data_IF_427191637090
#
_entry.id   IF_427191637090
#
_cell.length_a   1.000
_cell.length_b   1.000
_cell.length_c   1.000
_cell.angle_alpha   90.00
_cell.angle_beta   90.00
_cell.angle_gamma   90.00
#
_symmetry.space_group_name_H-M   'P 1'
#
loop_
_entity.id
_entity.type
_entity.pdbx_description
1 polymer ?
#
# COMPACT_ATOMS: atom_id res chain seq x y z
N UNK A 1 0.06 5.18 -17.06
CA UNK A 1 0.03 5.24 -19.05
C UNK A 1 0.28 6.82 -19.34
N UNK A 2 1.17 7.18 -19.96
CA UNK A 2 0.91 8.73 -20.12
C UNK A 2 0.39 8.61 -20.95
N UNK A 3 0.14 8.23 -22.04
CA UNK A 3 -0.91 8.65 -22.97
C UNK A 3 -2.14 8.23 -22.96
N UNK A 4 -3.10 9.63 -22.97
CA UNK A 4 -4.46 10.09 -22.18
C UNK A 4 -5.49 9.21 -23.27
N UNK A 5 -5.05 9.17 -24.62
CA UNK A 5 -6.11 8.38 -25.78
C UNK A 5 -5.90 7.10 -25.22
N UNK A 6 -4.82 6.32 -24.81
CA UNK A 6 -4.39 5.00 -24.46
C UNK A 6 -5.13 4.68 -23.56
N UNK A 7 -5.20 5.74 -22.39
CA UNK A 7 -5.07 5.19 -20.72
C UNK A 7 -7.25 5.22 -20.83
N UNK A 8 -7.74 6.31 -21.46
CA UNK A 8 -9.16 6.08 -22.14
C UNK A 8 -9.23 5.18 -23.04
N UNK A 9 -8.44 4.36 -23.76
CA UNK A 9 -9.36 3.41 -24.83
C UNK A 9 -9.02 1.78 -24.00
N UNK A 10 -7.81 1.54 -22.69
CA UNK A 10 -7.69 0.61 -21.91
C UNK A 10 -9.06 0.43 -20.83
N UNK A 11 -9.61 1.87 -20.45
CA UNK A 11 -10.42 2.05 -19.29
C UNK A 11 -11.61 1.64 -20.10
N UNK A 12 -12.11 2.12 -21.32
CA UNK A 12 -13.30 1.81 -21.97
C UNK A 12 -13.50 0.44 -22.60
N UNK A 13 -12.01 -0.58 -22.63
CA UNK A 13 -11.89 -1.49 -22.95
C UNK A 13 -12.28 -2.45 -21.48
N UNK A 14 -11.53 -2.62 -19.96
CA UNK A 14 -12.00 -2.64 -18.83
C UNK A 14 -13.48 -2.66 -18.62
N UNK A 15 -14.05 -1.17 -19.68
CA UNK A 15 -15.46 -1.37 -18.45
C UNK A 15 -16.67 -2.17 -19.43
N UNK A 16 -16.14 -2.46 -21.17
CA UNK A 16 -16.76 -3.41 -21.29
C UNK A 16 -17.21 -5.14 -21.30
N UNK A 17 -15.87 -5.04 -20.17
CA UNK A 17 -15.38 -6.79 -20.06
C UNK A 17 -15.87 -6.87 -18.74
N UNK A 18 -16.33 -5.48 -17.81
CA UNK A 18 -16.70 -5.28 -15.89
C UNK A 18 -15.27 -5.83 -15.18
N UNK A 19 -14.57 -5.31 -15.41
CA UNK A 19 -13.13 -5.20 -14.67
C UNK A 19 -12.48 -3.95 -14.48
N UNK A 20 -11.96 -3.90 -12.96
CA UNK A 20 -11.16 -2.49 -12.70
C UNK A 20 -10.52 -2.28 -13.26
N UNK A 21 -10.08 -1.00 -13.22
CA UNK A 21 -8.52 -0.63 -13.29
C UNK A 21 -7.68 -0.12 -12.34
N UNK A 22 -6.55 -0.69 -12.44
CA UNK A 22 -5.59 -1.01 -11.24
C UNK A 22 -4.49 0.64 -11.79
N UNK A 23 -4.65 1.74 -11.01
CA UNK A 23 -3.63 3.33 -11.90
C UNK A 23 -2.41 3.42 -10.93
N UNK A 24 -1.24 3.50 -11.04
CA UNK A 24 0.14 3.58 -10.31
C UNK A 24 -0.27 5.07 -11.23
N UNK A 25 -0.11 6.04 -10.54
CA UNK A 25 -0.90 7.56 -11.06
C UNK A 25 0.96 8.40 -10.79
N UNK A 26 1.64 8.13 -11.98
CA UNK A 26 2.50 8.67 -12.05
C UNK A 26 2.96 9.90 -13.59
N UNK A 27 3.34 10.63 -13.57
CA UNK A 27 3.63 11.85 -14.88
C UNK A 27 5.04 11.78 -14.81
N UNK A 28 6.13 10.77 -15.78
CA UNK A 28 6.83 10.41 -15.69
C UNK A 28 7.78 11.70 -16.17
N UNK A 29 6.72 12.54 -16.95
CA UNK A 29 8.18 13.62 -17.80
C UNK A 29 7.93 14.89 -16.41
N UNK A 30 7.07 15.16 -15.20
CA UNK A 30 7.42 15.51 -14.37
C UNK A 30 8.04 15.25 -13.21
N UNK A 31 7.93 13.82 -12.68
CA UNK A 31 8.94 12.83 -12.05
C UNK A 31 10.47 13.44 -12.38
N UNK A 32 10.64 13.01 -14.23
CA UNK A 32 12.12 13.45 -14.52
C UNK A 32 13.20 12.40 -13.80
N UNK A 33 13.95 12.66 -13.20
CA UNK A 33 14.82 12.11 -12.16
C UNK A 33 14.90 12.05 -11.16
N UNK A 34 13.65 12.38 -10.41
CA UNK A 34 13.27 12.05 -9.09
C UNK A 34 14.20 11.00 -8.33
N UNK A 35 14.02 11.39 -7.34
CA UNK A 35 14.35 10.11 -6.49
C UNK A 35 13.67 10.02 -4.52
N UNK A 36 12.84 11.25 -4.20
CA UNK A 36 12.36 11.29 -3.34
C UNK A 36 11.76 12.47 -3.12
N UNK A 37 10.75 12.37 -2.46
CA UNK A 37 10.10 14.07 -1.95
C UNK A 37 10.40 15.22 -2.61
N UNK A 38 10.14 15.58 -3.55
CA UNK A 38 10.39 17.42 -3.37
C UNK A 38 10.21 18.29 -2.06
N UNK A 39 11.45 18.66 -1.66
CA UNK A 39 11.41 19.20 -0.08
C UNK A 39 12.32 19.64 0.18
N UNK A 40 12.27 20.38 1.24
CA UNK A 40 13.75 20.77 1.96
C UNK A 40 14.49 19.93 2.26
N UNK A 41 14.13 18.22 2.70
CA UNK A 41 15.03 17.39 3.04
C UNK A 41 15.81 17.08 1.82
N UNK A 42 14.84 16.88 0.45
CA UNK A 42 15.62 16.61 -0.55
C UNK A 42 17.07 17.58 -1.00
N UNK A 43 16.84 18.64 -0.70
CA UNK A 43 17.72 19.87 -1.14
C UNK A 43 19.03 19.77 0.23
N UNK A 44 18.57 19.61 1.52
CA UNK A 44 19.39 19.13 2.64
C UNK A 44 20.48 18.13 1.77
N UNK A 45 19.63 16.68 0.87
CA UNK A 45 20.83 15.80 0.84
C UNK A 45 21.48 15.67 -0.58
N UNK A 46 20.84 16.81 -1.66
CA UNK A 46 21.32 17.23 -2.48
C UNK A 46 20.91 15.95 -4.05
N UNK A 47 19.53 15.84 -3.83
CA UNK A 47 19.24 14.75 -4.58
C UNK A 47 17.80 15.22 -4.97
N UNK A 48 17.02 14.40 -6.15
CA UNK A 48 16.49 15.16 -6.99
C UNK A 48 14.86 14.78 -6.62
N UNK A 49 13.89 15.74 -6.93
CA UNK A 49 12.53 15.69 -6.26
C UNK A 49 11.34 15.15 -6.95
N UNK A 50 10.58 15.00 -6.18
CA UNK A 50 9.26 14.52 -6.77
C UNK A 50 8.23 14.93 -6.46
N UNK A 51 7.80 15.85 -7.15
CA UNK A 51 6.75 16.96 -7.06
C UNK A 51 5.24 16.47 -6.49
N UNK A 52 4.52 16.67 -5.23
CA UNK A 52 3.25 16.25 -5.79
C UNK A 52 2.40 16.16 -6.84
N UNK A 53 2.63 17.19 -7.85
CA UNK A 53 1.76 17.53 -8.90
C UNK A 53 2.21 15.95 -9.91
N UNK A 54 3.49 15.51 -9.75
CA UNK A 54 3.63 14.12 -10.57
C UNK A 54 2.77 12.45 -10.37
N UNK A 55 2.28 12.71 -9.23
CA UNK A 55 0.76 11.83 -8.76
C UNK A 55 -0.67 12.71 -8.68
N UNK A 56 -0.62 13.81 -8.61
CA UNK A 56 -1.94 14.41 -8.13
C UNK A 56 -2.71 14.67 -10.31
N UNK A 57 -1.78 14.90 -11.19
CA UNK A 57 -2.19 15.28 -12.39
C UNK A 57 -3.24 13.93 -12.60
N UNK A 58 -2.33 12.56 -12.49
CA UNK A 58 -2.52 11.47 -13.33
C UNK A 58 -3.89 11.06 -12.78
N UNK A 59 -3.65 11.91 -11.14
CA UNK A 59 -5.08 10.97 -10.37
C UNK A 59 -6.41 11.98 -11.00
N UNK A 60 -6.10 13.13 -11.43
CA UNK A 60 -7.15 13.59 -11.62
C UNK A 60 -7.13 13.42 -13.21
N UNK A 61 -6.66 12.92 -14.63
CA UNK A 61 -6.75 13.13 -15.55
C UNK A 61 -7.69 11.34 -15.42
N UNK A 62 -7.03 10.58 -14.10
CA UNK A 62 -7.80 9.48 -14.64
C UNK A 62 -8.90 8.67 -14.18
N UNK A 63 -9.66 9.92 -12.64
CA UNK A 63 -10.71 10.20 -12.46
C UNK A 63 -11.78 10.53 -14.10
N UNK A 64 -11.46 11.01 -14.11
CA UNK A 64 -11.89 12.10 -15.70
C UNK A 64 -12.04 11.00 -17.05
N UNK A 65 -11.39 9.94 -17.15
CA UNK A 65 -11.29 9.14 -17.81
C UNK A 65 -12.47 8.04 -17.53
N UNK A 66 -11.88 7.71 -16.29
CA UNK A 66 -13.43 6.88 -15.66
C UNK A 66 -14.23 6.92 -15.87
N UNK A 67 -14.60 8.45 -15.54
CA UNK A 67 -16.14 9.08 -15.41
C UNK A 67 -16.66 8.85 -16.78
N UNK A 68 -15.49 9.64 -17.85
CA UNK A 68 -16.54 9.84 -19.48
C UNK A 68 -16.68 7.85 -20.13
N UNK A 69 -15.23 6.94 -19.74
CA UNK A 69 -15.84 5.66 -19.91
C UNK A 69 -16.78 4.41 -19.85
N UNK A 70 -17.45 5.02 -18.14
CA UNK A 70 -17.90 4.02 -17.11
C UNK A 70 -17.10 2.59 -16.40
N UNK A 71 -15.48 3.29 -16.82
CA UNK A 71 -14.51 2.05 -15.95
C UNK A 71 -14.68 2.24 -14.48
N UNK A 72 -14.47 1.02 -13.89
CA UNK A 72 -14.44 1.34 -12.30
C UNK A 72 -12.85 1.34 -12.05
N UNK A 73 -12.16 2.72 -11.22
CA UNK A 73 -10.99 2.68 -11.45
C UNK A 73 -10.48 2.81 -9.78
N UNK A 74 -9.20 2.40 -9.91
CA UNK A 74 -8.52 2.01 -8.51
C UNK A 74 -7.66 3.14 -8.73
N UNK A 75 -7.57 3.68 -7.53
CA UNK A 75 -6.34 4.39 -7.41
C UNK A 75 -5.37 4.05 -5.86
N UNK A 76 -4.40 3.62 -6.92
CA UNK A 76 -3.39 2.62 -6.42
C UNK A 76 -2.26 3.27 -5.20
N UNK A 77 -2.04 3.34 -4.05
CA UNK A 77 -0.87 3.78 -3.27
C UNK A 77 -0.92 5.06 -3.03
N UNK A 78 -2.16 6.09 -3.00
CA UNK A 78 -2.28 7.03 -2.56
C UNK A 78 -1.17 7.95 -1.64
N UNK A 79 -0.58 8.63 -1.93
CA UNK A 79 0.69 9.41 -1.00
C UNK A 79 0.52 10.16 -0.59
N UNK A 80 -0.30 12.03 -1.02
CA UNK A 80 -0.30 12.89 -0.65
C UNK A 80 -1.68 13.73 -0.70
N UNK A 81 -2.06 14.90 0.19
CA UNK A 81 -3.07 15.23 0.74
C UNK A 81 -4.21 15.40 -0.59
N UNK A 82 -3.61 16.18 -1.57
CA UNK A 82 -4.26 16.71 -2.40
C UNK A 82 -4.71 15.23 -3.68
N UNK A 83 -4.31 14.14 -3.66
CA UNK A 83 -4.49 13.46 -4.48
C UNK A 83 -5.67 12.99 -3.65
N UNK A 84 -5.74 12.43 -2.30
CA UNK A 84 -7.01 12.23 -1.53
C UNK A 84 -8.68 13.46 -1.69
N UNK A 85 -7.70 14.65 -1.46
CA UNK A 85 -8.83 15.36 -1.91
C UNK A 85 -9.45 15.18 -3.12
N UNK A 86 -8.51 14.84 -4.20
CA UNK A 86 -9.51 14.83 -5.20
C UNK A 86 -10.45 13.71 -5.59
N UNK A 87 -10.01 12.62 -5.17
CA UNK A 87 -10.86 11.59 -4.85
C UNK A 87 -11.88 11.88 -3.98
N UNK A 88 -11.58 12.54 -2.89
CA UNK A 88 -12.79 12.52 -2.05
C UNK A 88 -13.92 13.23 -2.22
N UNK A 89 -13.48 14.41 -3.36
CA UNK A 89 -14.80 15.17 -4.70
C UNK A 89 -15.04 14.10 -5.92
N UNK A 90 -14.58 13.39 -6.22
CA UNK A 90 -14.94 12.26 -7.22
C UNK A 90 -16.44 11.74 -6.44
N UNK A 91 -15.42 11.35 -5.48
CA UNK A 91 -16.82 9.98 -4.72
C UNK A 91 -18.11 11.00 -4.44
N UNK A 92 -18.14 12.17 -4.09
CA UNK A 92 -18.98 13.04 -3.60
C UNK A 92 -19.99 13.06 -5.19
N UNK A 93 -19.66 13.19 -5.76
CA UNK A 93 -20.06 13.60 -7.72
C UNK A 93 -20.46 11.98 -7.94
N UNK A 94 -20.47 11.24 -7.40
CA UNK A 94 -20.94 9.65 -7.56
C UNK A 94 -19.68 9.22 -8.58
N UNK A 95 -18.49 9.64 -9.05
CA UNK A 95 -17.77 8.81 -10.13
C UNK A 95 -17.44 6.92 -9.42
N UNK A 96 -17.17 6.06 -10.18
CA UNK A 96 -16.81 4.92 -9.69
C UNK A 96 -15.39 4.96 -9.36
N UNK A 97 -14.96 5.40 -8.39
CA UNK A 97 -13.48 5.25 -8.07
C UNK A 97 -12.97 4.74 -6.80
N UNK A 98 -12.52 4.13 -6.81
CA UNK A 98 -12.01 3.54 -4.97
C UNK A 98 -10.25 3.78 -5.34
N UNK A 99 -9.88 3.69 -3.96
CA UNK A 99 -8.30 4.22 -3.58
C UNK A 99 -7.73 3.56 -2.44
N UNK A 100 -6.30 2.98 -2.72
CA UNK A 100 -5.61 2.45 -1.37
C UNK A 100 -4.72 3.43 -0.98
N UNK A 101 -3.79 3.04 0.16
CA UNK A 101 -2.86 3.66 1.06
C UNK A 101 -1.90 2.55 1.38
N UNK A 102 -0.67 2.63 1.30
CA UNK A 102 0.64 1.91 1.85
C UNK A 102 0.86 1.92 3.28
N UNK A 103 1.00 0.99 3.96
CA UNK A 103 1.23 1.47 5.56
C UNK A 103 2.68 2.43 5.68
N UNK A 104 3.44 2.59 4.85
CA UNK A 104 4.68 2.74 4.92
C UNK A 104 4.17 5.02 4.48
N UNK A 105 2.67 5.44 3.70
CA UNK A 105 2.76 6.50 3.33
C UNK A 105 1.61 7.20 4.49
N UNK A 106 1.23 6.39 5.33
CA UNK A 106 0.91 6.71 6.66
C UNK A 106 1.35 6.54 7.92
N UNK A 107 2.69 6.46 8.10
CA UNK A 107 3.45 6.09 8.64
C UNK A 107 4.51 6.88 8.69
N UNK A 108 5.74 6.72 8.15
CA UNK A 108 6.72 7.61 7.45
C UNK A 108 6.54 9.22 6.78
N UNK A 109 7.43 9.41 7.03
CA UNK A 109 7.69 11.41 6.33
C UNK A 109 8.85 11.33 5.60
N UNK A 110 8.99 11.98 4.62
CA UNK A 110 10.25 12.38 4.38
C UNK A 110 11.42 12.33 5.04
N UNK A 111 11.34 13.53 6.03
CA UNK A 111 12.49 13.23 6.96
C UNK A 111 13.02 11.71 7.65
N UNK A 112 12.44 10.66 7.35
CA UNK A 112 12.84 9.61 7.43
C UNK A 112 13.67 9.38 6.45
N UNK A 113 14.06 9.81 5.43
CA UNK A 113 15.40 9.37 4.53
C UNK A 113 16.42 10.28 4.84
N UNK A 114 17.47 9.17 5.01
CA UNK A 114 19.01 9.90 5.65
C UNK A 114 19.99 10.14 4.06
N UNK A 115 19.45 9.39 3.30
CA UNK A 115 20.26 9.36 1.97
C UNK A 115 21.10 8.62 1.74
N UNK A 116 21.44 7.52 2.68
CA UNK A 116 22.47 6.30 2.26
C UNK A 116 21.46 4.98 2.44
N UNK A 117 20.51 4.94 2.64
CA UNK A 117 19.33 3.85 3.32
C UNK A 117 18.44 3.62 2.51
N UNK A 118 18.26 3.20 1.19
CA UNK A 118 17.69 2.96 0.09
C UNK A 118 16.10 2.03 0.56
N UNK A 119 16.19 1.68 1.66
CA UNK A 119 15.25 0.85 2.21
C UNK A 119 13.96 1.96 2.73
N UNK A 120 14.07 3.20 2.59
CA UNK A 120 13.81 4.66 2.76
C UNK A 120 13.16 4.77 1.02
N UNK A 121 13.89 4.43 -0.06
CA UNK A 121 13.20 4.87 -1.09
C UNK A 121 12.24 4.30 -2.07
N UNK A 122 11.53 4.62 -1.93
CA UNK A 122 9.72 4.35 -2.61
C UNK A 122 9.49 4.92 -3.87
N UNK A 123 8.35 4.77 -4.20
CA UNK A 123 7.25 5.51 -5.19
C UNK A 123 6.06 4.91 -5.39
N UNK A 124 5.26 5.76 -4.88
CA UNK A 124 5.93 7.48 -4.56
C UNK A 124 6.48 7.77 -3.84
N UNK A 125 7.08 8.61 -2.75
CA UNK A 125 7.72 8.91 -2.30
C UNK A 125 7.05 8.90 -0.84
N UNK A 126 7.42 9.16 0.39
CA UNK A 126 7.25 9.19 1.57
C UNK A 126 7.36 10.98 1.44
N UNK A 127 5.80 11.16 1.84
CA UNK A 127 5.88 12.84 1.60
C UNK A 127 6.27 13.42 3.29
N UNK A 128 5.13 14.71 3.48
CA UNK A 128 5.56 15.42 4.30
C UNK A 128 4.00 14.79 5.62
N UNK A 129 4.55 15.71 6.65
CA UNK A 129 3.84 14.99 8.07
C UNK A 129 2.19 15.21 7.93
N UNK A 130 1.96 16.50 6.81
CA UNK A 130 0.88 17.29 6.89
C UNK A 130 -0.01 16.08 5.57
N UNK A 131 0.70 15.46 4.81
CA UNK A 131 -0.13 14.36 3.83
C UNK A 131 -0.29 13.02 4.68
N UNK A 132 0.93 12.47 5.77
CA UNK A 132 0.67 11.48 6.44
C UNK A 132 -0.71 11.47 7.56
N UNK A 133 -0.50 12.72 7.54
CA UNK A 133 -1.96 13.31 8.76
C UNK A 133 -3.24 13.23 7.54
N UNK A 134 -3.51 13.91 6.65
CA UNK A 134 -4.82 13.89 5.66
C UNK A 134 -4.93 12.23 5.15
N UNK A 135 -4.20 11.58 4.81
CA UNK A 135 -3.98 10.13 4.73
C UNK A 135 -4.62 9.50 5.46
N UNK A 136 -4.41 9.56 6.53
CA UNK A 136 -5.03 9.08 8.12
C UNK A 136 -6.55 9.31 8.29
N UNK A 137 -6.97 10.88 8.01
CA UNK A 137 -7.97 11.22 7.72
C UNK A 137 -9.08 10.68 6.67
N UNK A 138 -8.49 10.46 5.84
CA UNK A 138 -9.14 9.71 4.63
C UNK A 138 -9.13 8.29 4.86
N UNK A 139 -8.35 7.68 5.52
CA UNK A 139 -8.79 6.09 5.66
C UNK A 139 -10.16 6.55 6.90
N UNK A 140 -10.02 7.24 8.08
CA UNK A 140 -11.32 7.23 9.02
C UNK A 140 -12.18 7.84 8.10
N UNK A 141 -12.18 8.60 7.69
CA UNK A 141 -13.77 9.13 6.74
C UNK A 141 -14.25 8.12 5.23
N UNK A 142 -12.87 7.58 4.93
CA UNK A 142 -14.03 6.16 3.82
C UNK A 142 -13.59 7.05 2.76
N UNK A 143 -12.52 7.77 2.63
CA UNK A 143 -12.12 8.38 0.99
C UNK A 143 -11.30 7.52 0.62
N UNK A 144 -10.64 7.04 1.67
CA UNK A 144 -9.19 5.72 0.80
C UNK A 144 -10.22 4.44 1.49
N UNK A 145 -10.12 3.85 0.27
CA UNK A 145 -11.23 2.47 0.71
C UNK A 145 -10.27 1.08 1.48
N UNK A 146 -8.93 1.12 0.94
CA UNK A 146 -8.10 -0.27 1.01
C UNK A 146 -6.71 0.48 1.54
N UNK A 147 -5.96 -0.62 2.34
CA UNK A 147 -4.73 -0.72 2.50
C UNK A 147 -4.21 -1.71 2.40
N UNK A 148 -3.38 -1.64 1.31
CA UNK A 148 -2.47 -2.36 0.82
C UNK A 148 -0.95 -2.33 0.85
N UNK A 149 0.25 -3.27 0.50
CA UNK A 149 1.13 -3.74 1.08
C UNK A 149 2.20 -2.60 -0.04
N UNK A 150 1.95 -2.80 -1.38
CA UNK A 150 2.80 -2.63 -2.28
C UNK A 150 4.17 -3.23 -2.26
N UNK A 151 3.97 -4.54 -1.86
CA UNK A 151 5.21 -5.14 -1.89
C UNK A 151 6.13 -5.66 -2.74
N UNK A 152 7.35 -4.82 -2.70
CA UNK A 152 8.15 -4.65 -3.32
C UNK A 152 9.75 -5.38 -2.83
N UNK A 153 10.07 -6.47 -3.14
CA UNK A 153 10.94 -7.41 -2.69
C UNK A 153 12.60 -7.12 -3.97
N UNK A 154 13.91 -6.55 -3.23
CA UNK A 154 14.79 -6.73 -4.47
C UNK A 154 16.05 -7.50 -3.06
N UNK A 155 16.84 -7.68 -4.71
CA UNK A 155 17.85 -8.68 -3.90
C UNK A 155 18.68 -7.17 -2.73
N UNK A 156 19.70 -7.91 -1.73
CA UNK A 156 20.16 -6.82 -1.16
C UNK A 156 20.86 -5.96 -1.87
N UNK A 157 22.20 -6.44 -3.02
CA UNK A 157 22.94 -5.67 -3.55
C UNK A 157 22.34 -4.69 -4.59
N UNK A 158 20.87 -4.60 -4.61
CA UNK A 158 20.27 -3.93 -5.36
C UNK A 158 20.29 -2.43 -4.71
N UNK A 159 19.62 -2.55 -3.55
CA UNK A 159 19.43 -2.02 -1.80
C UNK A 159 20.49 -1.64 -1.40
N UNK A 160 22.01 -1.92 -1.71
CA UNK A 160 23.33 -1.54 -1.73
C UNK A 160 23.95 -0.81 -1.92
N UNK A 161 23.39 -0.22 -3.33
CA UNK A 161 23.77 0.76 -4.12
C UNK A 161 23.28 2.10 -3.89
N UNK A 162 24.63 3.46 -3.82
CA UNK A 162 23.78 4.46 -4.11
C UNK A 162 22.39 5.04 -3.98
N UNK A 163 22.12 5.96 -2.95
CA UNK A 163 20.55 6.25 -3.27
C UNK A 163 19.59 6.89 -4.24
N UNK A 164 20.31 6.89 -5.32
CA UNK A 164 20.04 7.74 -6.44
C UNK A 164 19.98 6.51 -7.31
N UNK A 165 21.16 5.82 -7.31
CA UNK A 165 20.95 4.38 -8.14
C UNK A 165 20.15 3.38 -7.82
N UNK A 166 19.91 2.86 -6.71
CA UNK A 166 18.76 1.89 -5.88
C UNK A 166 17.82 1.96 -6.58
N UNK A 167 16.56 1.06 -6.93
CA UNK A 167 15.57 0.59 -6.86
C UNK A 167 14.42 1.04 -6.74
N UNK A 168 13.37 1.57 -6.44
CA UNK A 168 12.39 2.04 -5.72
C UNK A 168 11.71 0.56 -5.24
N UNK A 169 10.81 0.48 -3.73
CA UNK A 169 10.35 -0.30 -3.35
C UNK A 169 10.60 -0.87 -2.11
N UNK A 170 10.17 -1.52 -1.01
CA UNK A 170 10.00 -2.31 -0.08
C UNK A 170 8.90 -3.28 0.18
N UNK A 171 9.28 -4.22 1.26
CA UNK A 171 8.77 -5.29 1.49
C UNK A 171 7.75 -4.71 2.47
N UNK A 172 6.35 -5.27 2.29
CA UNK A 172 5.07 -4.72 3.18
C UNK A 172 4.58 -6.17 3.98
N UNK A 173 4.34 -7.22 2.97
CA UNK A 173 3.50 -8.48 3.32
C UNK A 173 3.49 -8.40 5.47
N UNK A 174 4.68 -8.40 5.64
CA UNK A 174 4.66 -8.78 7.34
C UNK A 174 4.75 -7.87 8.09
N UNK A 175 4.84 -6.57 7.42
CA UNK A 175 4.97 -5.45 8.07
C UNK A 175 3.50 -4.90 8.61
N UNK A 176 2.44 -5.25 7.35
CA UNK A 176 1.03 -4.43 7.36
C UNK A 176 0.56 -4.70 8.19
N UNK A 177 0.26 -5.41 9.03
CA UNK A 177 -1.10 -5.83 10.25
C UNK A 177 -0.26 -5.14 11.25
N UNK A 178 1.14 -5.36 11.80
CA UNK A 178 1.28 -4.52 13.30
C UNK A 178 1.46 -3.10 12.97
N UNK A 179 1.75 -2.87 11.61
CA UNK A 179 1.93 -1.31 11.73
C UNK A 179 1.34 -0.45 11.83
N UNK A 180 -0.01 -1.21 10.87
CA UNK A 180 -1.98 -0.89 10.78
C UNK A 180 -2.37 -0.63 12.14
N UNK A 181 -2.09 -1.92 12.88
CA UNK A 181 -2.32 -1.98 14.67
C UNK A 181 -2.24 -0.70 15.05
N UNK A 182 -0.68 -0.80 15.51
CA UNK A 182 0.56 0.33 16.11
C UNK A 182 -0.03 2.32 15.18
N UNK A 183 -0.66 2.25 14.48
CA UNK A 183 -0.32 3.53 13.59
C UNK A 183 -1.72 4.05 13.87
N UNK A 184 -2.90 3.22 13.41
CA UNK A 184 -3.85 3.17 13.07
C UNK A 184 -5.22 2.71 14.25
N UNK A 185 -4.91 1.65 14.72
CA UNK A 185 -6.16 1.05 15.58
C UNK A 185 -5.55 1.41 17.30
N UNK A 186 -4.39 1.59 17.57
CA UNK A 186 -4.10 1.90 19.18
C UNK A 186 -4.22 3.38 19.01
N UNK A 187 -4.08 4.24 17.92
CA UNK A 187 -4.20 5.54 18.10
C UNK A 187 -5.57 6.39 18.05
N UNK A 188 -6.56 5.32 17.45
CA UNK A 188 -7.82 5.58 17.89
C UNK A 188 -8.32 6.02 16.63
N UNK A 189 -7.51 6.21 15.36
CA UNK A 189 -7.87 6.56 13.90
C UNK A 189 -8.83 5.40 13.43
N UNK A 190 -8.73 3.98 13.39
CA UNK A 190 -9.64 3.31 12.77
C UNK A 190 -10.07 1.70 14.26
N UNK A 191 -11.01 1.47 14.41
CA UNK A 191 -11.95 0.75 14.49
C UNK A 191 -10.98 -0.71 14.36
N UNK A 192 -10.81 -1.98 15.38
CA UNK A 192 -10.53 -3.05 14.58
C UNK A 192 -11.34 -3.78 13.11
N UNK A 193 -12.79 -3.30 13.47
CA UNK A 193 -13.38 -3.44 12.39
C UNK A 193 -12.81 -2.95 11.11
N UNK A 194 -13.19 -1.67 11.61
CA UNK A 194 -12.93 -1.11 10.21
C UNK A 194 -11.24 -1.27 9.56
N UNK A 195 -10.54 -2.03 10.20
CA UNK A 195 -8.91 -2.28 10.18
C UNK A 195 -9.45 -3.59 9.03
N UNK A 196 -10.15 -4.43 9.87
CA UNK A 196 -10.85 -5.74 8.66
C UNK A 196 -11.14 -5.59 7.37
N UNK A 197 -12.16 -4.47 6.99
CA UNK A 197 -13.11 -3.81 6.60
C UNK A 197 -12.16 -3.41 5.12
N UNK A 198 -10.69 -2.68 5.55
CA UNK A 198 -10.22 -2.14 4.77
C UNK A 198 -8.66 -2.62 4.18
N UNK A 199 -8.54 -4.07 4.92
CA UNK A 199 -7.60 -5.01 4.47
C UNK A 199 -7.81 -6.06 4.12
N UNK A 200 -9.05 -6.71 4.14
CA UNK A 200 -9.63 -8.06 3.53
C UNK A 200 -11.08 -7.52 3.35
N UNK A 201 -12.00 -7.03 3.64
CA UNK A 201 -13.29 -6.92 3.12
C UNK A 201 -13.71 -6.41 1.20
N UNK A 202 -13.20 -5.00 1.66
CA UNK A 202 -13.15 -4.19 0.85
C UNK A 202 -12.20 -4.58 -0.50
N UNK A 203 -10.80 -4.86 -0.39
CA UNK A 203 -10.13 -5.19 -1.42
C UNK A 203 -11.23 -6.83 -2.55
N UNK A 204 -11.48 -7.49 -1.27
CA UNK A 204 -11.98 -9.02 -1.89
C UNK A 204 -13.17 -8.33 -2.88
N UNK A 205 -13.73 -7.29 -2.55
CA UNK A 205 -15.43 -6.76 -2.87
C UNK A 205 -14.69 -6.16 -4.46
N UNK A 206 -13.49 -5.15 -4.74
CA UNK A 206 -13.17 -4.39 -5.68
C UNK A 206 -13.18 -5.15 -6.25
N UNK A 207 -11.89 -6.59 -6.16
CA UNK A 207 -11.60 -7.31 -7.10
C UNK A 207 -12.79 -8.23 -7.37
N UNK A 208 -13.74 -8.74 -6.79
CA UNK A 208 -15.25 -9.31 -7.61
C UNK A 208 -15.00 -10.78 -6.93
N UNK A 209 -14.29 -11.37 -5.98
CA UNK A 209 -13.27 -12.39 -5.12
C UNK A 209 -14.59 -12.64 -4.16
N UNK A 210 -14.79 -13.83 -4.40
CA UNK A 210 -15.74 -14.35 -2.94
C UNK A 210 -14.83 -14.82 -1.99
N UNK A 211 -14.46 -13.89 -1.20
CA UNK A 211 -13.32 -13.74 -0.08
C UNK A 211 -13.67 -12.61 0.79
N UNK A 212 -13.05 -12.70 2.09
CA UNK A 212 -13.00 -11.03 2.89
C UNK A 212 -14.31 -11.42 4.08
N UNK A 213 -14.97 -12.19 4.20
CA UNK A 213 -16.00 -12.47 4.84
C UNK A 213 -16.47 -14.25 5.35
N UNK A 214 -16.14 -13.93 7.06
CA UNK A 214 -16.42 -15.12 8.07
C UNK A 214 -18.08 -15.48 8.22
N UNK A 215 -18.67 -16.13 7.33
CA UNK A 215 -19.81 -16.99 7.52
C UNK A 215 -19.36 -18.44 7.32
N UNK A 216 -20.77 -18.86 7.76
CA UNK A 216 -20.73 -20.45 6.98
C UNK A 216 -21.00 -20.54 5.39
N UNK A 217 -20.27 -21.52 4.72
CA UNK A 217 -20.21 -21.88 3.87
C UNK A 217 -19.31 -21.22 2.71
N UNK A 218 -17.75 -20.47 3.72
CA UNK A 218 -17.74 -19.31 2.88
C UNK A 218 -16.05 -20.03 3.10
N UNK A 219 -15.38 -19.87 2.13
CA UNK A 219 -14.03 -20.13 1.88
C UNK A 219 -13.37 -19.99 3.46
N UNK A 220 -12.42 -20.46 4.15
CA UNK A 220 -12.04 -20.29 5.03
C UNK A 220 -10.39 -19.99 4.98
N UNK A 221 -10.47 -17.91 4.32
CA UNK A 221 -9.21 -17.49 4.56
C UNK A 221 -8.76 -16.88 5.63
N UNK A 222 -8.42 -17.36 6.91
CA UNK A 222 -8.27 -16.69 7.68
C UNK A 222 -7.02 -16.14 8.78
N UNK A 223 -7.04 -14.87 8.74
CA UNK A 223 -5.73 -14.37 9.81
C UNK A 223 -6.58 -14.61 11.86
N UNK A 224 -5.30 -14.87 12.08
CA UNK A 224 -6.00 -14.70 13.44
C UNK A 224 -4.49 -13.90 14.18
N UNK A 225 -5.07 -12.68 14.60
CA UNK A 225 -4.00 -11.85 15.13
C UNK A 225 -4.12 -11.42 17.08
N UNK A 226 -2.94 -11.22 17.52
CA UNK A 226 -3.40 -10.89 18.70
C UNK A 226 -2.67 -9.51 18.81
N UNK A 227 -3.77 -8.58 19.38
CA UNK A 227 -3.45 -7.23 18.86
C UNK A 227 -2.93 -6.01 19.90
N UNK A 228 -2.38 -7.10 20.69
CA UNK A 228 -1.92 -6.68 22.04
C UNK A 228 -0.61 -7.28 22.62
N UNK A 229 0.06 -7.78 21.81
CA UNK A 229 1.48 -8.80 22.06
C UNK A 229 2.43 -7.34 20.84
N UNK A 230 3.45 -7.31 21.60
CA UNK A 230 4.35 -6.09 21.27
C UNK A 230 5.60 -6.84 20.62
N UNK A 231 6.19 -6.24 19.90
CA UNK A 231 7.76 -6.86 19.52
C UNK A 231 8.35 -5.77 18.67
N UNK A 232 9.74 -6.03 17.98
CA UNK A 232 10.50 -5.02 17.57
C UNK A 232 10.36 -5.55 16.00
N UNK A 233 9.96 -4.88 15.08
CA UNK A 233 10.52 -6.03 13.73
C UNK A 233 11.88 -5.87 13.57
N UNK A 234 12.10 -7.28 13.10
CA UNK A 234 13.57 -7.74 12.68
C UNK A 234 13.02 -8.42 11.19
N UNK A 235 13.64 -7.91 10.30
CA UNK A 235 13.72 -8.81 8.70
C UNK A 235 13.96 -9.85 8.32
N UNK A 236 15.17 -10.17 9.57
CA UNK A 236 15.32 -11.42 9.38
C UNK A 236 14.76 -12.32 9.30
N UNK A 237 13.37 -12.43 10.03
CA UNK A 237 12.43 -13.30 10.72
C UNK A 237 11.53 -12.98 9.39
N UNK A 238 11.50 -12.36 8.57
CA UNK A 238 10.80 -12.61 7.37
C UNK A 238 11.12 -13.99 6.20
N UNK A 239 9.50 -14.21 5.81
CA UNK A 239 9.32 -14.82 4.74
C UNK A 239 9.93 -14.86 3.80
N UNK A 240 9.77 -13.75 3.25
CA UNK A 240 9.71 -13.02 2.28
C UNK A 240 11.75 -13.14 1.49
N UNK A 241 12.11 -13.21 0.99
CA UNK A 241 13.60 -13.24 0.35
C UNK A 241 13.79 -12.09 0.42
N UNK A 242 13.01 -10.94 -0.05
CA UNK A 242 13.53 -9.76 0.07
C UNK A 242 13.64 -9.09 1.39
N UNK A 243 14.61 -8.53 1.89
CA UNK A 243 14.63 -7.89 3.39
C UNK A 243 14.22 -6.32 3.37
N UNK A 244 14.31 -5.42 2.59
CA UNK A 244 14.51 -4.47 2.48
C UNK A 244 13.20 -3.54 2.61
N UNK A 245 13.33 -3.41 4.15
CA UNK A 245 11.98 -2.66 4.80
C UNK A 245 12.19 -1.17 5.38
N UNK A 246 11.83 -0.37 5.57
CA UNK A 246 12.04 0.90 6.30
C UNK A 246 11.33 0.94 7.56
N UNK A 247 11.07 -0.34 8.16
CA UNK A 247 10.50 -0.45 9.36
C UNK A 247 11.15 -1.60 10.43
N UNK A 248 12.23 -1.63 10.09
CA UNK A 248 13.25 -2.38 11.04
C UNK A 248 13.86 -2.27 12.55
N UNK A 249 13.42 -2.42 13.33
CA UNK A 249 13.61 -2.33 14.55
C UNK A 249 12.55 -1.27 15.40
N UNK A 250 11.33 -0.87 14.02
CA UNK A 250 10.88 -0.29 14.81
C UNK A 250 9.44 -1.36 16.05
N UNK A 251 9.20 -0.78 16.90
CA UNK A 251 8.48 -1.14 17.85
C UNK A 251 6.69 -0.71 17.57
N UNK A 252 6.22 -2.67 17.57
CA UNK A 252 4.63 -2.38 17.09
C UNK A 252 4.02 -3.40 17.78
N UNK A 253 3.02 -3.44 17.59
CA UNK A 253 1.86 -4.06 18.24
C UNK A 253 0.85 -5.38 17.20
N UNK A 254 0.75 -5.91 17.19
CA UNK A 254 -0.40 -6.82 16.70
C UNK A 254 0.45 -7.98 15.82
N UNK A 255 0.83 -9.25 16.38
CA UNK A 255 1.44 -10.34 15.94
C UNK A 255 0.17 -11.07 15.27
N UNK A 256 0.70 -11.46 13.99
CA UNK A 256 -0.33 -12.61 13.25
C UNK A 256 0.03 -13.93 13.98
N UNK A 257 -0.79 -14.61 14.85
CA UNK A 257 -0.67 -16.12 15.59
C UNK A 257 -0.69 -16.91 14.65
N UNK A 258 -1.77 -16.76 13.30
CA UNK A 258 -1.74 -18.29 12.78
C UNK A 258 -2.39 -17.46 11.48
N UNK A 259 -2.19 -18.11 10.13
CA UNK A 259 -2.69 -17.95 9.09
C UNK A 259 -3.43 -19.32 8.41
N UNK A 260 -4.65 -19.19 7.99
CA UNK A 260 -5.58 -20.46 7.23
C UNK A 260 -5.49 -19.85 6.15
N UNK A 261 -5.32 -20.82 4.76
CA UNK A 261 -5.78 -20.79 3.42
C UNK A 261 -6.40 -21.83 3.36
N UNK A 262 -7.77 -22.01 2.88
CA UNK A 262 -8.94 -23.08 2.48
C UNK A 262 -8.76 -23.78 3.55
N UNK A 263 -8.92 -23.28 4.62
CA UNK A 263 -9.32 -24.39 6.04
C UNK A 263 -8.21 -24.89 6.49
N UNK A 264 -6.78 -24.69 5.70
CA UNK A 264 -5.68 -25.23 6.57
C UNK A 264 -4.62 -24.28 6.78
N UNK A 265 -4.06 -24.71 7.94
CA UNK A 265 -2.89 -23.45 8.75
C UNK A 265 -1.61 -23.54 7.42
N UNK A 266 -1.46 -22.47 7.05
CA UNK A 266 0.01 -22.58 6.41
C UNK A 266 0.93 -21.86 7.00
N UNK A 267 0.39 -20.87 8.07
CA UNK A 267 1.28 -20.18 9.25
C UNK A 267 1.04 -20.22 10.40
N UNK A 268 1.76 -20.59 11.70
CA UNK A 268 1.50 -20.81 12.91
C UNK A 268 3.06 -20.25 13.59
N UNK A 269 2.70 -19.11 14.85
CA UNK A 269 3.73 -18.73 15.38
C UNK A 269 3.49 -19.29 16.58
N UNK A 270 3.42 -20.32 17.31
CA UNK A 270 3.40 -21.20 18.70
C UNK A 270 4.73 -21.13 19.21
N UNK A 271 4.91 -20.30 20.85
CA UNK A 271 5.92 -20.34 21.43
C UNK A 271 6.95 -19.76 21.09
N UNK A 272 6.86 -18.60 19.60
CA UNK A 272 8.07 -17.74 19.35
C UNK A 272 8.74 -18.60 18.36
N UNK A 273 8.05 -19.81 17.89
CA UNK A 273 8.61 -20.98 17.05
C UNK A 273 7.51 -20.42 15.56
N UNK A 274 7.91 -19.72 14.44
CA UNK A 274 7.42 -19.77 13.36
C UNK A 274 7.17 -20.75 12.32
N UNK A 275 6.20 -21.57 12.07
CA UNK A 275 6.11 -22.53 11.36
C UNK A 275 5.58 -22.35 9.92
N UNK A 276 6.23 -22.34 9.08
CA UNK A 276 5.60 -21.86 7.43
C UNK A 276 5.47 -23.75 7.33
N UNK A 277 4.43 -24.58 7.04
CA UNK A 277 3.53 -25.16 6.53
C UNK A 277 3.97 -25.17 4.97
N UNK A 278 4.94 -26.18 4.42
CA UNK A 278 5.27 -26.29 3.21
C UNK A 278 4.02 -26.37 2.01
N UNK A 279 3.61 -25.88 1.15
CA UNK A 279 2.56 -26.62 -0.01
C UNK A 279 3.23 -27.24 -0.30
N UNK A 280 2.83 -28.98 -0.75
CA UNK A 280 3.29 -30.16 -1.18
C UNK A 280 2.57 -28.89 -2.72
N UNK A 281 3.32 -28.74 -3.60
CA UNK A 281 2.93 -28.06 -4.91
C UNK A 281 2.39 -29.39 -5.53
N UNK A 282 1.28 -29.59 -5.96
CA UNK A 282 1.24 -30.63 -6.61
C UNK A 282 1.52 -30.55 -8.35
N UNK A 283 2.53 -31.55 -8.42
CA UNK A 283 3.26 -31.77 -9.45
C UNK A 283 2.14 -31.81 -10.73
N UNK A 284 2.10 -30.33 -11.77
CA UNK A 284 1.20 -30.62 -12.86
C UNK A 284 1.40 -31.57 -14.17
#
# INVERSE_FOLDING_TARGET
IMNARTARQAMRQAAEVDIPVFAHCEDTNLAARGVMNAGERAKELGLFGIMDAVEDVIVARDILLAKNTGAKLHISHVSNKESAFIIKIAKEQGIPVTAEVAPHHFTLTEDAVNGDDANFKINPPLRKADDVKALKEALASGVIDVIATDHAPHHPTEKERPFDEAPFGVVGLETAVPVTITELVRTGVLTPLQMVEKMSYNPAKILGIDRGVLAPGKVADITVVNPTEEYDIDSNRFASKGKNTPFEGMHVYGKVLYTLVNGRVVYSDHNGTEILIEREVPKL
#
